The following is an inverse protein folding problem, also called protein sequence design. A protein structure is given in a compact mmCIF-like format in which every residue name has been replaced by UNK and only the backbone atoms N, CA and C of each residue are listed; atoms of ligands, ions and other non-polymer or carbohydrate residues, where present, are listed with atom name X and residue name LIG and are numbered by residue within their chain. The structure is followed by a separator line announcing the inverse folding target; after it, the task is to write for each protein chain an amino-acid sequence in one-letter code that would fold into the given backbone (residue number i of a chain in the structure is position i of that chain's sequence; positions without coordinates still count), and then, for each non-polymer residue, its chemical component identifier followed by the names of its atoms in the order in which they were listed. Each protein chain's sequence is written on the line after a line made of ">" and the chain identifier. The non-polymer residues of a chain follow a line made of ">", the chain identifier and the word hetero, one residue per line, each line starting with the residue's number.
data_IF_830661365629
#
_entry.id   IF_830661365629
#
_cell.length_a   1.000
_cell.length_b   1.000
_cell.length_c   1.000
_cell.angle_alpha   90.00
_cell.angle_beta   90.00
_cell.angle_gamma   90.00
#
_symmetry.space_group_name_H-M   'P 1'
#
loop_
_entity.id
_entity.type
_entity.pdbx_description
1 polymer ?
#
# COMPACT_ATOMS: atom_id res chain seq x y z
N UNK A 1 6.02 6.33 2.86
CA UNK A 1 5.51 7.64 2.51
C UNK A 1 6.91 8.44 1.71
N UNK A 2 8.16 8.34 1.88
CA UNK A 2 9.19 8.75 1.70
C UNK A 2 9.38 8.06 -0.08
N UNK A 3 9.33 6.81 0.08
CA UNK A 3 9.34 5.93 -1.40
C UNK A 3 8.32 6.48 -2.28
N UNK A 4 6.92 6.57 -1.76
CA UNK A 4 6.07 7.54 -3.07
C UNK A 4 6.66 8.48 -3.63
N UNK A 5 7.40 9.61 -2.49
CA UNK A 5 7.64 10.98 -3.01
C UNK A 5 9.16 9.86 -3.93
N UNK A 6 9.88 9.44 -3.86
CA UNK A 6 10.86 9.07 -4.09
C UNK A 6 10.62 8.22 -5.32
N UNK A 7 9.71 7.89 -5.86
CA UNK A 7 9.54 7.00 -7.02
C UNK A 7 9.67 5.59 -6.99
N UNK A 8 10.20 5.41 -5.67
CA UNK A 8 10.60 3.76 -5.42
C UNK A 8 9.53 3.07 -5.14
N UNK A 9 8.52 3.25 -4.70
CA UNK A 9 7.13 2.96 -4.76
C UNK A 9 6.11 2.14 -5.94
N UNK A 10 6.30 0.48 -5.63
CA UNK A 10 5.66 0.01 -6.75
C UNK A 10 3.98 -0.73 -6.49
N UNK A 11 3.95 -0.65 -5.42
CA UNK A 11 2.57 -0.89 -4.65
C UNK A 11 2.41 -0.75 -3.27
N UNK A 12 1.64 0.40 -3.14
CA UNK A 12 1.15 0.37 -1.79
C UNK A 12 -0.60 -0.04 -1.49
N UNK A 13 -0.07 -0.83 -0.09
CA UNK A 13 -1.36 -1.47 0.82
C UNK A 13 -2.02 -0.55 1.45
N UNK A 14 -3.61 0.15 1.51
CA UNK A 14 -3.90 0.68 2.34
C UNK A 14 -4.86 -0.50 3.24
N UNK A 15 -4.84 -0.56 4.98
CA UNK A 15 -6.02 -1.14 5.38
C UNK A 15 -7.10 -0.87 4.91
N UNK A 16 -8.27 -1.80 5.38
CA UNK A 16 -9.58 -1.68 4.82
C UNK A 16 -10.24 -0.63 5.83
N UNK A 17 -9.57 -0.99 7.22
CA UNK A 17 -10.04 -0.24 8.46
C UNK A 17 -9.16 1.24 8.56
N UNK A 18 -8.47 1.56 7.91
CA UNK A 18 -7.47 3.13 7.57
C UNK A 18 -8.87 3.93 7.68
N UNK A 19 -8.49 5.26 8.19
CA UNK A 19 -8.96 6.62 8.54
C UNK A 19 -9.79 6.79 6.99
N UNK A 20 -10.82 7.30 6.66
CA UNK A 20 -10.73 8.06 5.64
C UNK A 20 -10.03 9.03 5.04
N UNK A 21 -9.93 9.69 5.91
CA UNK A 21 -8.20 11.00 5.64
C UNK A 21 -7.44 10.13 4.78
N UNK A 22 -6.54 9.19 5.83
CA UNK A 22 -6.05 8.12 5.66
C UNK A 22 -5.48 7.57 4.28
N UNK A 23 -6.96 7.12 3.71
CA UNK A 23 -7.45 6.23 2.62
C UNK A 23 -7.14 7.35 1.26
N UNK A 24 -7.53 8.53 1.41
CA UNK A 24 -7.99 10.19 0.78
C UNK A 24 -6.24 10.51 0.04
N UNK A 25 -5.30 10.88 1.33
CA UNK A 25 -4.42 11.26 1.15
C UNK A 25 -2.74 9.86 0.57
N UNK A 26 -2.97 8.84 1.17
CA UNK A 26 -2.74 8.18 0.21
C UNK A 26 -2.99 7.65 -1.15
N UNK A 27 -4.07 7.70 -1.47
CA UNK A 27 -4.59 7.57 -3.06
C UNK A 27 -4.64 8.75 -3.64
N UNK A 28 -4.70 9.80 -3.37
CA UNK A 28 -4.41 11.50 -3.84
C UNK A 28 -2.62 10.99 -4.19
N UNK A 29 -1.45 10.97 -3.41
CA UNK A 29 -0.20 10.62 -3.60
C UNK A 29 -0.28 9.45 -4.61
N UNK A 30 -0.66 8.41 -4.50
CA UNK A 30 -0.81 7.33 -5.22
C UNK A 30 -1.03 8.05 -6.68
N UNK A 31 -2.18 8.68 -6.80
CA UNK A 31 -2.29 9.07 -8.19
C UNK A 31 -1.51 9.78 -8.70
N UNK A 32 -1.33 10.94 -8.33
CA UNK A 32 0.06 11.92 -8.48
C UNK A 32 1.48 11.63 -8.83
N UNK A 33 1.66 10.81 -7.69
CA UNK A 33 3.18 9.81 -8.57
C UNK A 33 3.15 8.72 -9.62
N UNK A 34 1.76 8.37 -9.72
CA UNK A 34 1.72 7.30 -10.85
C UNK A 34 1.92 5.80 -9.91
N UNK A 35 1.73 5.71 -8.52
CA UNK A 35 1.46 4.73 -7.91
C UNK A 35 0.64 3.86 -7.44
N UNK A 36 0.53 2.48 -8.08
CA UNK A 36 -0.94 1.77 -7.51
C UNK A 36 -1.07 1.68 -6.28
N UNK A 37 -2.44 2.57 -5.49
CA UNK A 37 -2.50 1.92 -4.43
C UNK A 37 -3.92 1.05 -4.21
N UNK A 38 -3.78 -0.18 -3.72
CA UNK A 38 -5.12 -1.20 -3.38
C UNK A 38 -5.21 -0.82 -1.98
N UNK A 39 -6.99 -0.99 -1.56
CA UNK A 39 -7.19 -0.85 -0.62
C UNK A 39 -7.72 -2.54 0.23
N UNK A 40 -6.69 -2.37 0.95
CA UNK A 40 -6.67 -4.40 1.30
C UNK A 40 -6.87 -4.60 2.33
N UNK A 41 -7.02 -5.26 3.18
CA UNK A 41 -6.25 -6.11 4.62
C UNK A 41 -7.06 -5.54 5.78
N UNK A 42 -6.90 -5.89 6.75
CA UNK A 42 -7.66 -4.76 8.14
C UNK A 42 -6.03 -4.37 8.27
N UNK A 43 -5.82 -3.52 9.28
CA UNK A 43 -4.60 -2.97 10.27
C UNK A 43 -4.21 -4.40 10.51
N UNK A 44 -4.98 -5.07 11.23
CA UNK A 44 -4.67 -6.37 12.34
C UNK A 44 -3.57 -7.32 10.95
N UNK A 45 -4.45 -7.66 9.87
CA UNK A 45 -3.80 -8.77 9.25
C UNK A 45 -2.73 -8.26 8.78
N UNK A 46 -2.61 -6.64 8.29
CA UNK A 46 -1.27 -6.46 7.78
C UNK A 46 -0.32 -6.05 8.68
N UNK A 47 -0.84 -6.40 10.53
CA UNK A 47 0.68 -5.27 11.49
C UNK A 47 0.85 -6.94 11.50
N UNK A 48 0.16 -8.16 11.47
CA UNK A 48 0.10 -9.77 11.98
C UNK A 48 1.27 -10.25 10.86
N UNK A 49 0.86 -10.32 9.51
CA UNK A 49 1.64 -10.47 8.53
C UNK A 49 3.07 -10.19 8.57
N UNK A 50 3.61 -8.65 8.69
CA UNK A 50 4.76 -8.28 8.79
C UNK A 50 5.68 -7.99 10.44
N UNK A 51 4.77 -8.74 11.28
CA UNK A 51 5.29 -8.56 12.54
C UNK A 51 5.26 -6.94 13.62
N UNK A 52 4.53 -6.25 12.52
CA UNK A 52 5.09 -5.15 13.05
C UNK A 52 3.25 -3.70 13.13
N UNK A 53 3.14 -3.23 13.90
CA UNK A 53 2.01 -2.47 13.59
C UNK A 53 1.98 -1.68 12.96
N UNK A 54 1.32 -1.76 11.79
CA UNK A 54 0.88 -1.38 10.42
C UNK A 54 -0.40 -0.75 9.96
N UNK A 55 -0.43 0.04 9.40
CA UNK A 55 -2.06 0.61 8.69
C UNK A 55 -1.70 0.61 6.87
N UNK A 56 -0.62 0.88 6.64
CA UNK A 56 -0.36 0.92 5.60
C UNK A 56 1.35 0.22 5.64
N UNK A 57 1.26 -0.26 4.31
CA UNK A 57 2.63 -0.80 3.36
C UNK A 57 2.79 -0.74 2.46
N UNK A 58 4.22 -0.73 2.15
CA UNK A 58 4.58 -0.23 0.65
C UNK A 58 5.51 -0.94 0.40
N UNK A 59 5.27 -2.01 -0.97
CA UNK A 59 6.13 -2.47 -1.35
C UNK A 59 7.01 -1.98 -2.70
N UNK A 60 8.24 -2.14 -2.42
CA UNK A 60 9.44 -1.40 -3.36
C UNK A 60 9.78 -2.38 -4.38
N UNK A 61 9.94 -3.59 -4.15
CA UNK A 61 10.38 -4.29 -5.01
C UNK A 61 9.03 -4.77 -6.25
N UNK A 62 10.08 -4.63 -7.00
CA UNK A 62 9.24 -4.88 -8.65
C UNK A 62 8.46 -6.32 -8.81
N UNK A 63 9.56 -7.36 -8.03
CA UNK A 63 8.76 -8.74 -8.36
C UNK A 63 7.87 -8.87 -7.38
N UNK A 64 7.78 -8.96 -6.40
CA UNK A 64 7.10 -8.92 -5.07
C UNK A 64 5.62 -7.94 -5.51
N UNK A 65 5.75 -6.82 -5.90
CA UNK A 65 4.71 -5.79 -6.53
C UNK A 65 3.97 -6.41 -7.17
N UNK A 66 4.62 -7.01 -8.55
CA UNK A 66 3.93 -7.66 -9.34
C UNK A 66 3.17 -9.18 -9.03
N UNK A 67 3.93 -9.72 -7.93
CA UNK A 67 2.97 -11.17 -7.61
C UNK A 67 1.69 -10.93 -6.82
N UNK A 68 2.21 -9.40 -5.69
CA UNK A 68 0.75 -9.39 -5.22
C UNK A 68 -0.23 -8.69 -5.89
N UNK A 69 0.14 -7.94 -7.39
CA UNK A 69 -0.78 -8.05 -8.32
C UNK A 69 -1.65 -9.25 -8.80
N UNK A 70 -0.75 -10.09 -9.08
CA UNK A 70 -1.35 -11.19 -9.59
C UNK A 70 -2.19 -12.18 -8.27
N UNK A 71 -2.03 -12.10 -7.25
CA UNK A 71 -2.78 -12.85 -6.42
C UNK A 71 -3.53 -11.97 -6.17
N UNK A 72 -3.99 -10.70 -6.01
CA UNK A 72 -5.11 -9.83 -5.57
C UNK A 72 -5.96 -9.07 -6.40
N UNK A 73 -5.80 -10.01 -8.01
CA UNK A 73 -5.95 -9.42 -9.32
C UNK A 73 -6.43 -7.79 -9.80
N UNK A 74 -5.14 -7.17 -9.42
CA UNK A 74 -5.15 -5.52 -9.43
C UNK A 74 -4.32 -5.60 -10.16
#
# INVERSE_FOLDING_TARGET
>A
MKEIRNGTAKLVIVAVDASENTRKKISDKGQHYEVLVAVHFTKMELSHAIGKERTICTIIDKGFAKKFRELLSI
#
